data_IF_008966272071
#
_entry.id   IF_008966272071
#
_cell.length_a   1.000
_cell.length_b   1.000
_cell.length_c   1.000
_cell.angle_alpha   90.00
_cell.angle_beta   90.00
_cell.angle_gamma   90.00
#
_symmetry.space_group_name_H-M   'P 1'
#
loop_
_entity.id
_entity.type
_entity.pdbx_description
1 polymer ?
#
# COMPACT_ATOMS: atom_id res chain seq x y z
N UNK A 1 1.56 -24.56 5.83
CA UNK A 1 1.77 -23.55 4.67
C UNK A 1 2.88 -23.47 4.39
N UNK A 2 3.41 -23.71 3.16
CA UNK A 2 4.47 -24.29 2.45
C UNK A 2 5.06 -23.01 1.44
N UNK A 3 4.02 -21.87 1.16
CA UNK A 3 4.93 -20.19 0.59
C UNK A 3 4.06 -19.13 0.96
N UNK A 4 5.11 -18.39 1.05
CA UNK A 4 4.27 -17.35 1.40
C UNK A 4 3.00 -16.75 0.55
N UNK A 5 1.87 -16.42 0.72
CA UNK A 5 0.86 -16.22 0.54
C UNK A 5 0.94 -14.90 -0.90
N UNK A 6 1.17 -14.02 0.20
CA UNK A 6 1.52 -12.68 -1.04
C UNK A 6 2.89 -12.61 -1.99
N UNK A 7 3.56 -13.60 -1.71
CA UNK A 7 4.55 -13.98 -2.70
C UNK A 7 4.02 -14.36 -4.04
N UNK A 8 3.51 -15.42 -3.57
CA UNK A 8 2.36 -16.35 -4.86
C UNK A 8 1.51 -15.30 -5.29
N UNK A 9 1.19 -14.41 -4.96
CA UNK A 9 0.10 -13.69 -5.64
C UNK A 9 0.75 -12.78 -6.42
N UNK A 10 1.97 -12.21 -6.43
CA UNK A 10 2.56 -11.31 -7.16
C UNK A 10 3.24 -12.17 -7.87
N UNK A 11 3.85 -13.43 -7.96
CA UNK A 11 4.54 -13.65 -8.80
C UNK A 11 4.25 -13.65 -10.24
N UNK A 12 3.17 -14.03 -10.47
CA UNK A 12 2.66 -13.20 -12.03
C UNK A 12 3.20 -11.75 -12.68
N UNK A 13 2.99 -11.23 -11.27
CA UNK A 13 3.34 -9.75 -11.80
C UNK A 13 4.47 -9.70 -12.31
N UNK A 14 5.43 -10.07 -11.42
CA UNK A 14 7.05 -9.98 -11.11
C UNK A 14 7.25 -10.22 -12.78
N UNK A 15 7.08 -11.52 -12.73
CA UNK A 15 7.34 -12.91 -14.00
C UNK A 15 7.50 -12.07 -15.29
N UNK A 16 6.55 -11.43 -15.39
CA UNK A 16 5.73 -10.58 -16.44
C UNK A 16 6.33 -9.47 -16.69
N UNK A 17 6.86 -8.70 -15.53
CA UNK A 17 8.00 -7.19 -15.95
C UNK A 17 9.20 -7.61 -15.33
N UNK A 18 9.66 -8.62 -15.00
CA UNK A 18 10.73 -8.82 -14.44
C UNK A 18 12.30 -7.99 -15.58
N UNK A 19 12.01 -8.44 -16.83
CA UNK A 19 12.94 -7.01 -17.89
C UNK A 19 12.88 -6.09 -18.44
N UNK A 20 11.65 -5.15 -17.41
CA UNK A 20 11.22 -3.97 -18.07
C UNK A 20 11.87 -2.68 -17.70
N UNK A 21 11.95 -1.74 -18.26
CA UNK A 21 12.72 -0.74 -17.20
C UNK A 21 11.48 0.10 -16.31
N UNK A 22 11.90 0.05 -15.09
CA UNK A 22 10.60 1.00 -14.23
C UNK A 22 10.89 2.39 -14.30
N UNK A 23 11.59 3.39 -14.58
CA UNK A 23 11.28 4.64 -15.56
C UNK A 23 10.69 4.68 -16.32
N UNK A 24 10.98 3.85 -17.63
CA UNK A 24 9.78 3.83 -18.69
C UNK A 24 8.57 4.87 -18.49
N UNK A 25 8.02 5.62 -19.70
CA UNK A 25 6.66 6.26 -19.51
C UNK A 25 5.67 4.81 -19.98
N UNK A 26 4.79 4.97 -19.33
CA UNK A 26 3.65 4.01 -19.70
C UNK A 26 1.97 4.83 -19.68
N UNK A 27 0.95 4.43 -20.40
CA UNK A 27 0.21 4.71 -19.99
C UNK A 27 -0.60 3.75 -19.60
N UNK A 28 -1.54 3.71 -18.48
CA UNK A 28 -1.95 2.85 -17.97
C UNK A 28 -3.41 2.68 -17.20
N UNK A 29 -4.62 2.02 -17.75
CA UNK A 29 -5.90 2.13 -17.54
C UNK A 29 -6.32 0.96 -16.42
N UNK A 30 -7.22 1.11 -15.46
CA UNK A 30 -7.80 0.40 -14.51
C UNK A 30 -8.92 0.23 -14.59
N UNK A 31 -9.37 -0.54 -14.56
CA UNK A 31 -11.15 -0.57 -14.90
C UNK A 31 -11.54 -1.45 -13.52
N UNK A 32 -12.43 -0.94 -13.08
CA UNK A 32 -13.59 -1.85 -11.93
C UNK A 32 -15.04 -2.01 -12.35
N UNK A 33 -16.00 -2.27 -11.49
CA UNK A 33 -17.41 -2.42 -11.67
C UNK A 33 -18.03 -0.96 -11.68
N UNK A 34 -17.28 0.03 -11.56
CA UNK A 34 -17.82 1.52 -11.30
C UNK A 34 -17.24 2.32 -11.97
N UNK A 35 -15.95 2.24 -12.44
CA UNK A 35 -15.09 3.35 -12.79
C UNK A 35 -13.96 2.54 -13.88
N UNK A 36 -13.49 3.77 -14.57
CA UNK A 36 -12.44 3.74 -15.52
C UNK A 36 -11.32 4.84 -14.90
N UNK A 37 -10.26 4.46 -14.42
CA UNK A 37 -9.48 5.41 -14.29
C UNK A 37 -7.97 5.08 -15.60
N UNK A 38 -7.53 6.41 -15.93
CA UNK A 38 -6.29 6.63 -16.85
C UNK A 38 -5.29 7.27 -16.18
N UNK A 39 -4.05 7.08 -16.21
CA UNK A 39 -2.84 7.58 -15.99
C UNK A 39 -1.38 7.69 -16.84
N UNK A 40 -0.71 8.18 -17.43
CA UNK A 40 0.13 8.56 -17.68
C UNK A 40 1.25 8.96 -16.57
N UNK A 41 1.91 7.46 -16.80
CA UNK A 41 3.02 7.27 -15.69
C UNK A 41 4.10 6.50 -16.33
N UNK A 42 5.14 6.43 -14.77
CA UNK A 42 6.31 5.37 -14.98
C UNK A 42 5.28 3.93 -14.49
N UNK A 43 6.53 3.03 -15.23
CA UNK A 43 5.70 1.26 -15.29
C UNK A 43 6.17 1.74 -13.62
N UNK A 44 7.23 1.74 -13.09
CA UNK A 44 7.25 1.83 -11.17
C UNK A 44 5.88 2.16 -10.79
N UNK A 45 5.33 3.05 -11.37
CA UNK A 45 4.19 3.67 -10.17
C UNK A 45 3.06 2.89 -10.69
N UNK A 46 3.06 2.27 -11.64
CA UNK A 46 1.70 1.41 -12.13
C UNK A 46 1.96 0.61 -11.39
N UNK A 47 2.81 -0.68 -11.49
CA UNK A 47 3.41 -1.87 -10.37
C UNK A 47 3.28 -1.38 -9.07
N UNK A 48 3.62 -0.42 -8.64
CA UNK A 48 2.97 -0.24 -7.01
C UNK A 48 1.94 -0.47 -7.07
N UNK A 49 1.10 0.04 -7.47
CA UNK A 49 -0.59 0.42 -7.40
C UNK A 49 -0.98 -0.89 -7.27
N UNK A 50 -0.96 -1.91 -8.79
CA UNK A 50 -1.27 -3.45 -8.63
C UNK A 50 -0.76 -3.95 -7.68
N UNK A 51 0.51 -4.13 -7.39
CA UNK A 51 1.19 -5.08 -6.48
C UNK A 51 0.37 -4.68 -4.97
N UNK A 52 0.41 -3.76 -4.72
CA UNK A 52 -0.75 -3.16 -3.40
C UNK A 52 -1.77 -4.03 -3.48
N UNK A 53 -2.60 -4.08 -4.41
CA UNK A 53 -3.84 -4.45 -4.24
C UNK A 53 -3.42 -5.94 -4.37
N UNK A 54 -3.22 -6.77 -5.66
CA UNK A 54 -2.56 -8.25 -5.01
C UNK A 54 -2.36 -8.73 -3.68
N UNK A 55 -1.31 -8.08 -2.81
CA UNK A 55 -0.72 -8.13 -2.13
C UNK A 55 -2.09 -7.98 -0.49
N UNK A 56 -2.87 -7.19 -0.92
CA UNK A 56 -3.72 -7.14 0.04
C UNK A 56 -5.10 -7.86 -0.03
N UNK A 57 -5.00 -7.75 -1.21
CA UNK A 57 -6.02 -9.25 -1.25
C UNK A 57 -5.58 -10.54 -1.46
N UNK A 58 -4.39 -11.14 -0.90
CA UNK A 58 -4.10 -12.01 -0.79
C UNK A 58 -4.19 -12.71 0.49
N UNK A 59 -3.42 -14.40 0.56
CA UNK A 59 -4.02 -15.25 1.86
C UNK A 59 -3.20 -14.71 3.06
N UNK A 60 -2.23 -13.49 3.06
CA UNK A 60 -1.37 -13.04 4.14
C UNK A 60 -2.31 -12.27 5.30
N UNK A 61 -1.76 -13.21 6.58
CA UNK A 61 -2.61 -12.47 7.75
C UNK A 61 -2.46 -10.83 7.80
N UNK A 62 -0.64 -10.69 7.70
CA UNK A 62 -0.35 -9.54 8.28
C UNK A 62 -0.89 -8.26 6.76
N UNK A 63 -0.94 -8.66 6.02
CA UNK A 63 -1.62 -8.08 5.03
C UNK A 63 -3.29 -7.97 4.77
N UNK A 64 -3.50 -9.08 5.25
CA UNK A 64 -5.32 -8.81 5.31
C UNK A 64 -5.91 -7.86 6.34
N UNK A 65 -4.98 -7.13 6.80
CA UNK A 65 -5.33 -5.44 7.41
C UNK A 65 -6.06 -4.48 6.46
N UNK A 66 -5.15 -4.60 5.22
CA UNK A 66 -5.30 -3.86 4.03
C UNK A 66 -6.64 -4.05 3.32
N UNK A 67 -7.28 -5.14 3.32
CA UNK A 67 -8.22 -5.55 2.48
C UNK A 67 -9.63 -4.47 2.88
N UNK A 68 -9.81 -3.75 3.81
CA UNK A 68 -10.88 -2.65 3.47
C UNK A 68 -10.50 -1.43 2.51
N UNK A 69 -9.09 -1.33 2.26
CA UNK A 69 -9.03 -0.18 1.19
C UNK A 69 -8.13 -0.88 0.14
N UNK A 70 -8.05 -2.27 -0.14
CA UNK A 70 -8.53 -3.22 -1.66
C UNK A 70 -9.50 -3.39 -2.26
N UNK A 71 -11.11 -2.93 -1.44
CA UNK A 71 -12.33 -3.07 -1.80
C UNK A 71 -12.76 -1.87 -2.61
N UNK A 72 -12.09 -0.63 -1.59
CA UNK A 72 -12.23 0.54 -2.18
C UNK A 72 -10.63 0.95 -3.31
N UNK A 73 -10.17 0.24 -3.76
CA UNK A 73 -8.71 0.32 -3.92
C UNK A 73 -9.11 2.02 -4.57
N UNK A 74 -7.75 2.69 -5.09
CA UNK A 74 -7.47 3.72 -5.52
C UNK A 74 -6.84 3.55 -6.32
N UNK A 75 -6.32 3.49 -7.33
CA UNK A 75 -5.01 3.19 -8.42
C UNK A 75 -4.70 4.62 -8.37
N UNK A 76 -3.37 4.16 -8.08
CA UNK A 76 -2.31 5.95 -8.13
C UNK A 76 -2.45 6.55 -7.07
N UNK A 77 -2.82 6.12 -5.98
CA UNK A 77 -2.57 6.83 -4.63
C UNK A 77 -1.73 7.94 -4.13
N UNK A 78 -1.41 8.89 -4.22
CA UNK A 78 -0.18 9.85 -3.26
C UNK A 78 -0.28 9.08 -2.05
N UNK A 79 0.68 10.08 -1.19
CA UNK A 79 1.42 9.59 -0.36
C UNK A 79 0.09 10.01 0.66
N UNK A 80 -0.53 11.74 0.74
CA UNK A 80 -1.77 12.07 1.18
C UNK A 80 -2.67 11.53 1.24
N UNK A 81 -2.77 10.98 0.13
CA UNK A 81 -4.71 9.86 -0.23
C UNK A 81 -4.53 8.87 0.33
N UNK A 82 -3.02 8.08 0.49
CA UNK A 82 -2.97 6.79 1.53
C UNK A 82 -3.09 7.31 3.18
N UNK A 83 -2.53 8.11 3.66
CA UNK A 83 -2.15 8.54 5.01
C UNK A 83 -3.71 8.92 5.42
N UNK A 84 -4.43 9.66 4.46
CA UNK A 84 -6.15 10.07 4.71
C UNK A 84 -6.66 8.59 4.95
N UNK A 85 -6.54 8.36 3.84
CA UNK A 85 -7.18 7.32 3.57
C UNK A 85 -7.33 6.05 4.86
N UNK A 86 -6.25 5.51 5.21
CA UNK A 86 -5.31 4.52 6.48
C UNK A 86 -5.94 5.05 7.35
N UNK A 87 -5.66 6.34 7.95
CA UNK A 87 -6.13 7.05 9.22
C UNK A 87 -7.86 7.12 9.27
N UNK A 88 -8.67 7.24 7.96
CA UNK A 88 -10.05 6.97 8.29
C UNK A 88 -10.79 6.37 8.29
N UNK A 89 -10.08 5.03 7.76
CA UNK A 89 -10.53 3.58 7.50
C UNK A 89 -10.51 2.88 9.41
N UNK A 90 -9.06 3.36 9.64
CA UNK A 90 -8.81 2.91 10.88
C UNK A 90 -9.57 3.58 12.03
N UNK A 91 -9.97 4.80 11.90
CA UNK A 91 -10.86 5.97 12.90
C UNK A 91 -12.54 5.13 12.56
N UNK A 92 -12.56 4.36 11.63
CA UNK A 92 -14.01 4.23 11.38
C UNK A 92 -14.11 2.58 12.06
N UNK A 93 -13.08 1.84 12.26
CA UNK A 93 -12.54 0.71 13.03
C UNK A 93 -13.02 0.88 14.59
N UNK A 94 -12.40 1.90 15.33
CA UNK A 94 -12.44 2.79 16.78
C UNK A 94 -13.41 3.07 16.60
N UNK A 95 -14.42 4.16 15.83
CA UNK A 95 -15.81 3.93 16.26
C UNK A 95 -16.88 3.01 16.00
N UNK A 96 -16.59 1.96 15.49
CA UNK A 96 -17.35 0.86 15.87
C UNK A 96 -16.93 -0.32 16.97
N UNK A 97 -15.37 -0.42 17.28
CA UNK A 97 -15.37 -0.97 18.54
C UNK A 97 -15.55 -0.30 19.39
N UNK A 98 -16.20 1.16 19.56
CA UNK A 98 -16.98 1.84 21.20
C UNK A 98 -18.24 1.23 21.03
N UNK A 99 -18.80 1.40 19.68
CA UNK A 99 -20.52 1.11 19.88
C UNK A 99 -20.88 -0.59 20.20
N UNK A 100 -19.08 -1.35 19.94
CA UNK A 100 -19.51 -2.36 20.66
C UNK A 100 -19.06 -2.80 21.86
N UNK A 101 -18.88 -1.86 22.39
CA UNK A 101 -18.22 -1.81 24.06
C UNK A 101 -16.87 -2.39 24.48
N UNK A 102 -15.92 -2.31 23.08
CA UNK A 102 -14.48 -2.96 23.40
C UNK A 102 -13.86 -1.21 22.96
N UNK A 103 -12.32 -1.01 23.55
CA UNK A 103 -11.98 -0.35 23.84
C UNK A 103 -11.43 0.66 22.43
N UNK A 104 -11.70 1.75 22.48
CA UNK A 104 -11.15 2.24 20.93
C UNK A 104 -9.78 2.74 20.81
N UNK A 105 -8.99 2.65 20.06
CA UNK A 105 -7.56 3.44 20.07
C UNK A 105 -7.72 4.80 19.63
N UNK A 106 -8.02 6.03 20.26
CA UNK A 106 -8.19 7.46 19.76
C UNK A 106 -6.65 8.03 19.56
N UNK A 107 -5.57 7.04 19.67
CA UNK A 107 -4.05 7.85 20.05
C UNK A 107 -3.77 7.06 18.78
N UNK A 108 -4.09 6.41 17.83
CA UNK A 108 -3.50 5.70 16.68
C UNK A 108 -2.16 4.53 16.63
N UNK A 109 -2.29 4.70 17.93
CA UNK A 109 -1.10 3.18 18.17
C UNK A 109 -0.82 1.91 17.58
N UNK A 110 -1.97 1.23 17.03
CA UNK A 110 -2.35 0.62 16.88
C UNK A 110 -2.17 0.19 14.99
N UNK A 111 -2.85 1.63 14.72
CA UNK A 111 -2.51 1.73 13.20
C UNK A 111 -0.95 1.66 13.06
N UNK A 112 0.11 2.58 13.83
CA UNK A 112 1.29 2.74 14.14
C UNK A 112 1.91 0.92 13.88
N UNK A 113 1.42 0.17 14.94
CA UNK A 113 2.12 -1.31 15.15
C UNK A 113 1.36 -1.70 13.71
N UNK A 114 0.89 -2.17 13.02
CA UNK A 114 0.05 -2.31 12.19
C UNK A 114 0.54 -2.00 11.02
N UNK A 115 1.18 -0.90 10.83
CA UNK A 115 2.18 -0.65 9.49
C UNK A 115 3.60 -0.79 10.09
N UNK A 116 4.19 -1.10 11.10
CA UNK A 116 5.29 -1.29 11.60
C UNK A 116 5.78 -3.16 10.95
N UNK A 117 4.21 -3.75 11.18
CA UNK A 117 4.53 -5.60 10.83
C UNK A 117 4.37 -5.14 9.00
N UNK A 118 3.61 -4.32 8.43
CA UNK A 118 3.50 -4.49 6.97
C UNK A 118 5.46 -4.02 6.50
N UNK A 119 5.47 -3.12 7.23
CA UNK A 119 7.08 -2.89 6.50
C UNK A 119 7.80 -4.08 6.56
N UNK A 120 7.84 -5.03 7.82
CA UNK A 120 8.60 -6.30 7.87
C UNK A 120 8.67 -7.01 6.17
N UNK A 121 7.02 -7.03 6.12
CA UNK A 121 6.52 -7.93 5.20
C UNK A 121 7.03 -7.41 3.69
N UNK A 122 6.73 -6.33 3.75
CA UNK A 122 7.39 -5.91 2.25
C UNK A 122 8.90 -5.97 2.26
N UNK A 123 9.67 -5.64 3.29
CA UNK A 123 11.10 -6.20 3.31
C UNK A 123 11.23 -7.59 3.12
N UNK A 124 10.82 -8.40 3.26
CA UNK A 124 11.01 -9.64 3.16
C UNK A 124 10.68 -10.15 2.05
N UNK A 125 10.06 -9.50 1.07
CA UNK A 125 9.30 -9.51 -0.40
C UNK A 125 10.47 -9.17 -0.92
N UNK A 126 10.37 -7.91 -0.62
CA UNK A 126 11.84 -6.81 -1.62
C UNK A 126 12.94 -8.00 -1.66
N UNK A 127 13.39 -8.58 -0.54
CA UNK A 127 14.61 -9.17 -0.44
C UNK A 127 14.28 -10.53 -1.48
N UNK A 128 13.58 -11.32 -1.40
CA UNK A 128 13.02 -12.38 -2.25
C UNK A 128 13.16 -11.89 -3.59
N UNK A 129 12.81 -10.96 -4.05
CA UNK A 129 12.63 -10.46 -5.60
C UNK A 129 13.84 -9.92 -6.64
N UNK A 130 14.66 -9.55 -5.02
CA UNK A 130 16.04 -8.57 -5.56
C UNK A 130 16.69 -9.98 -5.83
N UNK A 131 16.73 -11.28 -4.53
CA UNK A 131 17.32 -12.57 -5.05
C UNK A 131 17.52 -13.19 -6.59
N UNK A 132 15.78 -13.00 -7.37
CA UNK A 132 15.52 -13.35 -8.43
C UNK A 132 16.09 -12.58 -9.71
N UNK A 133 15.34 -11.55 -9.82
CA UNK A 133 15.68 -10.30 -11.06
C UNK A 133 17.17 -9.65 -11.04
N UNK A 134 17.56 -9.95 -12.49
CA UNK A 134 18.93 -9.60 -13.14
C UNK A 134 19.16 -8.23 -13.33
N UNK A 135 18.00 -7.05 -13.47
CA UNK A 135 17.66 -6.16 -13.05
C UNK A 135 17.22 -4.70 -12.21
N UNK A 136 17.69 -4.11 -11.89
CA UNK A 136 17.43 -3.44 -10.53
C UNK A 136 15.81 -2.51 -10.83
N UNK A 137 15.14 -2.41 -11.54
CA UNK A 137 14.20 -2.16 -12.23
C UNK A 137 12.61 -1.92 -11.81
N UNK A 138 12.37 -3.40 -11.54
CA UNK A 138 11.09 -3.86 -11.19
C UNK A 138 11.00 -4.11 -9.53
N UNK A 139 12.25 -4.12 -9.22
CA UNK A 139 12.93 -3.84 -7.74
C UNK A 139 11.81 -2.44 -7.01
N UNK A 140 11.82 -1.77 -7.69
CA UNK A 140 11.64 0.18 -6.89
C UNK A 140 10.25 -0.15 -6.99
N UNK A 141 9.21 -0.68 -7.45
CA UNK A 141 7.78 -0.43 -7.38
C UNK A 141 7.61 -1.35 -6.01
N UNK A 142 8.32 -2.17 -5.43
CA UNK A 142 8.22 -2.95 -4.16
C UNK A 142 8.92 -1.78 -3.21
N UNK A 143 10.03 -1.37 -3.22
CA UNK A 143 10.27 -0.36 -2.06
C UNK A 143 9.64 1.06 -2.22
N UNK A 144 8.79 1.98 -3.61
CA UNK A 144 7.97 2.51 -2.97
C UNK A 144 7.19 2.57 -2.03
N UNK A 145 6.29 1.05 -2.60
CA UNK A 145 5.12 0.41 -1.60
C UNK A 145 5.56 0.12 -0.44
N UNK A 146 6.82 -0.26 0.19
CA UNK A 146 7.41 -0.28 1.50
C UNK A 146 7.71 1.38 2.26
N UNK A 147 7.92 2.35 0.94
CA UNK A 147 8.30 3.68 1.59
C UNK A 147 6.46 4.20 2.15
N UNK A 148 5.76 4.02 1.28
CA UNK A 148 4.11 4.82 2.04
C UNK A 148 4.01 4.01 2.91
N UNK A 149 3.85 2.93 3.29
CA UNK A 149 3.98 1.86 4.72
C UNK A 149 5.16 2.48 6.04
N UNK A 150 6.04 2.69 5.14
CA UNK A 150 6.90 3.38 6.31
C UNK A 150 6.57 4.77 6.90
N UNK A 151 5.91 5.71 5.84
CA UNK A 151 5.54 7.40 6.27
C UNK A 151 4.72 6.94 7.39
N UNK A 152 3.82 6.07 7.50
CA UNK A 152 2.76 6.11 8.57
C UNK A 152 3.09 5.35 9.55
N UNK A 153 3.97 4.35 9.53
CA UNK A 153 4.83 3.77 11.14
C UNK A 153 5.91 4.77 11.58
N UNK A 154 6.46 5.05 10.91
CA UNK A 154 7.79 6.45 11.70
C UNK A 154 7.27 8.15 11.35
N UNK A 155 6.14 8.27 10.89
CA UNK A 155 6.36 10.12 10.20
C UNK A 155 4.93 10.40 10.34
N UNK A 156 3.70 9.45 11.23
CA UNK A 156 2.53 9.71 11.71
C UNK A 156 1.95 10.83 12.07
N UNK A 157 2.31 11.86 13.19
CA UNK A 157 2.46 13.16 13.62
C UNK A 157 2.28 14.07 12.53
N UNK A 158 3.72 13.78 11.94
CA UNK A 158 4.20 14.56 10.48
C UNK A 158 3.25 14.84 9.79
N UNK A 159 3.20 13.57 9.12
CA UNK A 159 1.66 13.43 8.24
C UNK A 159 0.01 14.04 8.55
N UNK A 160 -0.36 13.56 9.56
CA UNK A 160 -1.39 14.16 10.06
C UNK A 160 -1.37 15.63 10.01
N UNK A 161 -0.04 16.17 10.44
CA UNK A 161 0.34 17.80 10.85
C UNK A 161 0.08 18.75 8.99
N UNK A 162 0.83 17.84 8.32
CA UNK A 162 0.23 18.42 6.84
C UNK A 162 -0.97 18.09 6.26
N UNK A 163 -1.75 16.59 6.69
CA UNK A 163 -2.86 16.67 6.17
C UNK A 163 -3.96 17.76 6.67
N UNK A 164 -3.87 18.33 8.25
CA UNK A 164 -4.33 19.33 8.90
C UNK A 164 -4.39 20.68 7.85
N UNK A 165 -3.47 20.92 7.67
CA UNK A 165 -2.60 22.43 7.08
C UNK A 165 -3.06 22.29 5.77
N UNK A 166 -3.22 21.18 4.95
CA UNK A 166 -4.13 20.93 3.66
C UNK A 166 -5.80 21.55 4.10
N UNK A 167 -5.81 20.77 5.11
CA UNK A 167 -7.17 20.98 5.18
C UNK A 167 -8.18 22.39 5.45
N UNK A 168 -7.68 23.11 5.75
CA UNK A 168 -7.00 24.52 6.15
C UNK A 168 -7.29 25.37 5.54
N UNK A 169 -6.72 24.60 4.15
CA UNK A 169 -6.15 25.58 2.98
C UNK A 169 -4.87 26.33 2.69
N UNK A 170 -3.76 25.85 3.70
CA UNK A 170 -2.57 26.50 4.38
C UNK A 170 -1.18 25.81 3.35
N UNK A 171 -1.80 24.56 2.16
CA UNK A 171 -0.40 24.18 1.72
C UNK A 171 -0.76 24.03 0.27
#
# INVERSE_FOLDING_TARGET
>A
MEYCPAAVEILPVVEAFQAEDAYQKVDVEVTDDRRTYSKQTTLEEALRSLLGLKMATSGCPVLSELKPMALHHLPFANSDEFVMRSVGYYLLQQLFAQRNQEQADWELKGLVERNQRLQLVNQALWQRIHAVCKGDSNLKALLNFFSMASSVSVSLESQLRKLQARMKGEA
#
